data_IF_592560623144
#
_entry.id   IF_592560623144
#
_cell.length_a   1.000
_cell.length_b   1.000
_cell.length_c   1.000
_cell.angle_alpha   90.00
_cell.angle_beta   90.00
_cell.angle_gamma   90.00
#
_symmetry.space_group_name_H-M   'P 1'
#
loop_
_entity.id
_entity.type
_entity.pdbx_description
1 polymer ?
#
# COMPACT_ATOMS: atom_id res chain seq x y z
N UNK A 1 -17.38 -12.65 -10.77
CA UNK A 1 -18.25 -13.51 -10.63
C UNK A 1 -19.30 -12.14 -11.68
N UNK A 2 -20.57 -11.35 -11.12
CA UNK A 2 -20.94 -10.43 -12.19
C UNK A 2 -20.66 -9.98 -13.00
N UNK A 3 -19.55 -9.51 -13.27
CA UNK A 3 -18.86 -9.18 -14.26
C UNK A 3 -18.60 -10.41 -15.24
N UNK A 4 -18.61 -11.64 -15.09
CA UNK A 4 -19.05 -12.53 -16.18
C UNK A 4 -20.43 -12.71 -16.52
N UNK A 5 -21.10 -12.84 -15.34
CA UNK A 5 -22.29 -12.67 -15.63
C UNK A 5 -23.17 -11.50 -16.34
N UNK A 6 -22.74 -10.56 -16.66
CA UNK A 6 -22.85 -9.28 -17.42
C UNK A 6 -22.67 -9.16 -18.96
N UNK A 7 -20.99 -10.06 -18.62
CA UNK A 7 -20.39 -9.69 -20.35
C UNK A 7 -21.17 -11.44 -21.13
N UNK A 8 -21.59 -12.37 -20.20
CA UNK A 8 -22.31 -13.73 -21.03
C UNK A 8 -23.50 -12.95 -21.37
N UNK A 9 -23.98 -12.10 -20.54
CA UNK A 9 -25.72 -11.53 -20.82
C UNK A 9 -25.35 -11.07 -22.33
N UNK A 10 -24.51 -9.88 -22.35
CA UNK A 10 -24.16 -9.28 -23.86
C UNK A 10 -23.67 -10.46 -24.84
N UNK A 11 -23.29 -11.07 -24.44
CA UNK A 11 -22.52 -12.45 -25.59
C UNK A 11 -23.66 -12.94 -26.02
N UNK A 12 -24.84 -13.70 -24.90
CA UNK A 12 -26.10 -14.03 -25.36
C UNK A 12 -26.77 -12.81 -26.43
N UNK A 13 -27.53 -12.17 -26.09
CA UNK A 13 -28.10 -11.14 -26.12
C UNK A 13 -27.39 -10.55 -27.90
N UNK A 14 -26.45 -9.99 -27.60
CA UNK A 14 -25.79 -10.35 -29.57
C UNK A 14 -25.97 -11.82 -30.52
N UNK A 15 -25.82 -12.52 -29.81
CA UNK A 15 -26.35 -13.84 -30.13
C UNK A 15 -27.63 -14.34 -31.18
N UNK A 16 -28.44 -13.82 -30.06
CA UNK A 16 -30.14 -13.37 -30.11
C UNK A 16 -30.50 -12.53 -31.37
N UNK A 17 -29.60 -11.66 -31.49
CA UNK A 17 -30.02 -10.11 -32.41
C UNK A 17 -31.03 -9.18 -31.69
N UNK A 18 -30.86 -9.35 -30.06
CA UNK A 18 -31.62 -8.47 -29.50
C UNK A 18 -30.75 -7.14 -29.34
N UNK A 19 -29.01 -7.46 -29.25
CA UNK A 19 -28.58 -6.73 -29.55
C UNK A 19 -27.27 -6.46 -30.56
N UNK A 20 -26.89 -5.52 -31.11
CA UNK A 20 -26.25 -5.68 -32.96
C UNK A 20 -24.84 -6.25 -32.16
N UNK A 21 -24.06 -6.74 -33.25
CA UNK A 21 -22.93 -7.35 -33.22
C UNK A 21 -21.83 -6.33 -33.05
N UNK A 22 -20.92 -6.00 -32.36
CA UNK A 22 -20.05 -4.87 -32.10
C UNK A 22 -18.72 -5.53 -30.78
N UNK A 23 -17.66 -5.13 -30.70
CA UNK A 23 -16.69 -5.30 -29.73
C UNK A 23 -16.99 -4.37 -28.69
N UNK A 24 -17.55 -4.88 -27.33
CA UNK A 24 -17.73 -4.04 -26.55
C UNK A 24 -16.83 -3.77 -25.47
N UNK A 25 -16.41 -2.67 -24.56
CA UNK A 25 -15.65 -2.27 -23.96
C UNK A 25 -16.00 -2.96 -22.88
N UNK A 26 -15.41 -3.29 -21.72
CA UNK A 26 -15.00 -3.86 -20.61
C UNK A 26 -15.98 -3.46 -19.42
N UNK A 27 -17.20 -4.16 -19.18
CA UNK A 27 -18.21 -3.74 -18.08
C UNK A 27 -17.14 -3.28 -16.70
N UNK A 28 -17.83 -2.26 -16.07
CA UNK A 28 -17.72 -1.87 -14.43
C UNK A 28 -18.60 -2.05 -13.70
N UNK A 29 -18.53 -2.46 -12.40
CA UNK A 29 -19.23 -2.92 -11.28
C UNK A 29 -19.21 -2.18 -10.18
N UNK A 30 -20.37 -1.14 -9.48
CA UNK A 30 -19.91 -0.49 -8.87
C UNK A 30 -21.06 -0.49 -7.42
N UNK A 31 -20.50 -0.30 -5.95
CA UNK A 31 -21.88 -0.20 -5.29
C UNK A 31 -22.87 0.81 -5.10
N UNK A 32 -23.92 0.42 -5.08
CA UNK A 32 -25.14 2.09 -5.49
C UNK A 32 -24.93 2.29 -4.24
N UNK A 33 -25.33 3.84 -4.11
CA UNK A 33 -25.40 4.51 -3.07
C UNK A 33 -26.96 4.38 -2.44
N UNK A 34 -27.62 3.83 -2.72
CA UNK A 34 -28.99 3.36 -1.89
C UNK A 34 -29.38 1.97 -2.35
N UNK A 35 -29.50 1.30 -1.20
CA UNK A 35 -29.54 -0.01 -0.49
C UNK A 35 -30.74 -0.72 -1.06
N UNK A 36 -31.69 0.29 -1.57
CA UNK A 36 -32.85 -0.38 -2.41
C UNK A 36 -32.33 -0.51 -3.94
N UNK A 37 -30.87 -0.29 -4.31
CA UNK A 37 -30.93 -0.62 -5.74
C UNK A 37 -29.89 -1.94 -5.68
N UNK A 38 -30.19 -2.59 -4.74
CA UNK A 38 -29.19 -3.81 -4.84
C UNK A 38 -27.55 -3.49 -4.53
N UNK A 39 -27.46 -4.82 -4.52
CA UNK A 39 -25.81 -4.94 -3.86
C UNK A 39 -24.35 -4.40 -5.15
N UNK A 40 -25.16 -4.89 -6.14
CA UNK A 40 -23.84 -4.06 -6.92
C UNK A 40 -24.78 -3.33 -8.49
N UNK A 41 -24.24 -2.33 -9.09
CA UNK A 41 -25.11 -2.21 -10.56
C UNK A 41 -23.48 -1.97 -11.31
N UNK A 42 -24.32 -2.41 -12.66
CA UNK A 42 -23.24 -2.47 -13.81
C UNK A 42 -24.01 -1.36 -14.80
N UNK A 43 -22.72 -0.87 -15.55
CA UNK A 43 -23.24 0.40 -16.69
C UNK A 43 -22.83 0.70 -17.97
N UNK A 44 -22.56 -0.96 -18.19
CA UNK A 44 -22.88 -1.29 -19.59
C UNK A 44 -23.96 -0.94 -20.31
N UNK A 45 -24.79 -1.04 -20.35
CA UNK A 45 -25.71 -0.49 -21.09
C UNK A 45 -25.40 0.92 -21.07
N UNK A 46 -25.25 1.78 -20.39
CA UNK A 46 -25.02 3.29 -20.89
C UNK A 46 -23.72 3.22 -21.15
N UNK A 47 -22.91 2.64 -21.94
CA UNK A 47 -21.44 2.39 -22.08
C UNK A 47 -21.69 2.21 -23.58
N UNK A 48 -22.62 1.54 -24.08
CA UNK A 48 -22.48 0.84 -25.12
C UNK A 48 -24.27 0.86 -25.85
N UNK A 49 -24.86 1.74 -25.21
CA UNK A 49 -25.83 2.55 -26.49
C UNK A 49 -25.48 3.33 -27.30
N UNK A 50 -24.69 3.92 -27.94
CA UNK A 50 -24.02 4.54 -28.95
C UNK A 50 -23.60 3.32 -29.76
N UNK A 51 -22.65 2.17 -29.26
CA UNK A 51 -22.30 1.41 -30.11
C UNK A 51 -23.42 0.56 -30.84
N UNK A 52 -24.33 -0.08 -29.84
CA UNK A 52 -26.14 -0.23 -30.15
C UNK A 52 -26.91 0.06 -31.01
N UNK A 53 -26.97 1.46 -31.06
CA UNK A 53 -27.85 2.52 -31.64
C UNK A 53 -28.87 2.31 -31.29
N UNK A 54 -29.22 1.76 -29.61
CA UNK A 54 -30.51 1.75 -29.23
C UNK A 54 -30.23 2.66 -27.81
N UNK A 55 -31.55 2.96 -26.99
CA UNK A 55 -31.84 3.46 -25.78
C UNK A 55 -30.99 2.90 -24.76
N UNK A 56 -30.26 3.35 -23.65
CA UNK A 56 -29.50 2.31 -22.61
C UNK A 56 -30.48 1.83 -21.87
N UNK A 57 -31.92 2.11 -21.49
CA UNK A 57 -32.80 0.90 -20.98
C UNK A 57 -33.36 -0.03 -21.81
N UNK A 58 -33.41 0.47 -23.10
CA UNK A 58 -33.77 -0.91 -24.02
C UNK A 58 -32.68 -2.18 -24.01
N UNK A 59 -31.41 -1.56 -24.09
CA UNK A 59 -30.35 -2.80 -23.91
C UNK A 59 -29.87 -3.17 -22.90
N UNK A 60 -30.64 -2.35 -21.31
CA UNK A 60 -30.39 -2.83 -20.07
C UNK A 60 -31.58 -4.33 -20.25
N UNK A 61 -32.60 -4.18 -20.64
CA UNK A 61 -34.02 -4.77 -20.40
C UNK A 61 -33.20 -6.06 -21.99
N UNK A 62 -32.71 -5.74 -23.14
CA UNK A 62 -31.55 -6.83 -23.44
C UNK A 62 -31.03 -7.92 -22.89
N UNK A 63 -30.27 -6.84 -21.92
CA UNK A 63 -29.76 -7.84 -20.87
C UNK A 63 -29.96 -8.12 -20.30
N UNK A 64 -31.05 -7.53 -19.56
CA UNK A 64 -31.23 -8.70 -18.24
C UNK A 64 -32.07 -9.89 -18.54
N UNK A 65 -32.83 -9.88 -19.98
CA UNK A 65 -33.40 -11.32 -20.45
C UNK A 65 -32.39 -12.24 -20.40
N UNK A 66 -31.19 -11.94 -21.05
CA UNK A 66 -30.15 -12.89 -20.90
C UNK A 66 -29.58 -13.17 -19.52
N UNK A 67 -29.34 -12.08 -18.71
CA UNK A 67 -28.59 -12.80 -17.94
C UNK A 67 -28.96 -13.89 -17.23
N UNK A 68 -28.04 -15.05 -17.24
CA UNK A 68 -28.09 -16.54 -16.51
C UNK A 68 -28.21 -16.44 -15.23
N UNK A 69 -29.01 -17.62 -14.60
CA UNK A 69 -29.08 -17.72 -13.33
C UNK A 69 -27.80 -18.07 -12.63
N UNK A 70 -27.84 -17.46 -11.65
CA UNK A 70 -26.50 -18.17 -10.92
C UNK A 70 -26.74 -17.78 -9.30
N UNK A 71 -25.91 -18.74 -8.34
CA UNK A 71 -25.94 -19.17 -7.42
C UNK A 71 -26.46 -17.99 -6.27
N UNK A 72 -25.26 -17.34 -6.79
CA UNK A 72 -24.90 -16.01 -5.92
C UNK A 72 -26.00 -14.83 -6.18
N UNK A 73 -26.83 -14.73 -7.06
CA UNK A 73 -27.81 -13.96 -7.52
C UNK A 73 -29.49 -14.16 -7.26
N UNK A 74 -30.29 -13.17 -6.20
CA UNK A 74 -31.41 -13.49 -6.15
C UNK A 74 -32.63 -12.78 -7.50
N UNK A 75 -32.07 -11.77 -7.73
CA UNK A 75 -32.78 -11.00 -8.62
C UNK A 75 -31.96 -9.59 -9.45
N UNK A 76 -32.09 -9.47 -10.48
CA UNK A 76 -31.84 -7.87 -11.68
C UNK A 76 -32.95 -7.59 -12.16
N UNK A 77 -32.51 -6.08 -11.80
CA UNK A 77 -33.48 -5.13 -11.66
C UNK A 77 -32.72 -4.35 -12.90
N UNK A 78 -33.70 -3.47 -13.24
CA UNK A 78 -33.09 -2.39 -14.28
C UNK A 78 -33.63 -1.07 -13.34
N UNK A 79 -32.42 0.12 -13.48
CA UNK A 79 -32.85 1.45 -12.45
C UNK A 79 -32.43 2.46 -14.01
N UNK A 80 -33.19 3.18 -14.16
CA UNK A 80 -33.24 4.58 -15.00
C UNK A 80 -31.48 5.16 -14.92
N UNK A 81 -31.19 5.53 -15.74
CA UNK A 81 -31.21 5.75 -17.21
C UNK A 81 -31.19 4.18 -17.70
N UNK A 82 -30.35 2.99 -16.91
CA UNK A 82 -30.10 1.73 -17.78
C UNK A 82 -29.20 1.05 -16.99
N UNK A 83 -29.27 0.99 -15.77
CA UNK A 83 -28.35 0.12 -14.79
C UNK A 83 -29.04 -0.88 -14.85
N UNK A 84 -28.13 -1.90 -14.63
CA UNK A 84 -28.82 -3.42 -14.21
C UNK A 84 -28.54 -3.31 -12.59
N UNK A 85 -29.12 -3.68 -12.03
CA UNK A 85 -28.87 -3.95 -10.29
C UNK A 85 -29.13 -5.03 -10.03
N UNK A 86 -28.06 -5.74 -9.10
CA UNK A 86 -27.92 -7.46 -8.71
C UNK A 86 -27.98 -7.25 -7.45
N UNK A 87 -28.90 -8.26 -6.71
CA UNK A 87 -29.16 -8.48 -5.19
C UNK A 87 -28.61 -10.20 -5.08
N UNK A 88 -27.64 -9.64 -4.12
CA UNK A 88 -27.24 -11.12 -3.75
C UNK A 88 -28.51 -11.86 -2.75
N UNK A 89 -27.66 -13.27 -3.48
CA UNK A 89 -29.09 -14.02 -2.39
C UNK A 89 -28.48 -14.41 -1.07
N UNK A 90 -29.50 -14.05 -0.58
CA UNK A 90 -29.08 -14.31 1.67
C UNK A 90 -28.49 -15.23 1.89
N UNK A 91 -28.46 -16.85 1.21
CA UNK A 91 -28.58 -18.19 1.40
C UNK A 91 -26.94 -18.28 0.99
N UNK A 92 -26.52 -17.91 -0.41
CA UNK A 92 -25.43 -17.66 -0.59
C UNK A 92 -24.35 -16.84 -0.12
N UNK A 93 -24.83 -15.77 0.61
CA UNK A 93 -23.64 -15.02 1.16
C UNK A 93 -23.54 -15.56 2.59
N UNK A 94 -24.85 -16.19 3.14
CA UNK A 94 -24.40 -16.64 4.31
C UNK A 94 -23.22 -18.31 4.46
N UNK A 95 -23.56 -18.53 3.13
CA UNK A 95 -22.46 -19.76 3.00
C UNK A 95 -21.37 -19.41 2.89
N UNK A 96 -20.78 -17.47 2.49
CA UNK A 96 -18.90 -17.85 2.20
C UNK A 96 -18.50 -17.32 3.90
N UNK A 97 -19.47 -17.51 4.74
CA UNK A 97 -19.08 -16.95 6.35
C UNK A 97 -18.14 -18.16 6.71
N UNK A 98 -18.03 -19.74 6.30
CA UNK A 98 -17.49 -20.67 6.37
C UNK A 98 -16.07 -21.01 5.54
N UNK A 99 -17.00 -20.48 4.64
CA UNK A 99 -15.52 -20.57 3.38
C UNK A 99 -14.33 -19.45 4.02
N UNK A 100 -14.37 -17.74 4.22
CA UNK A 100 -14.04 -17.30 4.97
C UNK A 100 -12.99 -17.77 6.47
N UNK A 101 -13.92 -17.99 6.84
CA UNK A 101 -13.22 -18.73 8.28
C UNK A 101 -12.64 -20.24 7.96
N UNK A 102 -12.44 -20.53 7.03
CA UNK A 102 -11.52 -22.03 6.54
C UNK A 102 -10.28 -21.43 6.19
N UNK A 103 -10.77 -20.65 5.56
CA UNK A 103 -9.36 -19.86 4.55
C UNK A 103 -8.53 -19.01 5.60
N UNK A 104 -8.92 -18.58 6.77
CA UNK A 104 -7.99 -17.77 7.55
C UNK A 104 -7.56 -16.68 6.90
N UNK A 105 -6.21 -16.66 7.55
CA UNK A 105 -5.06 -15.17 6.85
C UNK A 105 -5.31 -15.44 5.62
N UNK A 106 -5.24 -16.69 4.72
CA UNK A 106 -5.10 -16.51 3.67
C UNK A 106 -6.30 -16.16 2.58
N UNK A 107 -7.30 -16.08 2.90
CA UNK A 107 -8.56 -15.73 2.43
C UNK A 107 -8.44 -14.10 0.99
N UNK A 108 -7.69 -13.28 1.59
CA UNK A 108 -7.96 -12.09 1.18
C UNK A 108 -6.55 -12.36 0.15
N UNK A 109 -5.79 -13.20 0.14
CA UNK A 109 -4.59 -13.60 -0.87
C UNK A 109 -4.74 -13.31 -2.29
N UNK A 110 -4.45 -13.21 -3.36
CA UNK A 110 -4.31 -13.23 -4.51
C UNK A 110 -2.84 -13.52 -5.39
N UNK A 111 -2.99 -14.05 -6.53
CA UNK A 111 -2.07 -14.52 -7.51
C UNK A 111 -1.54 -13.15 -8.12
N UNK A 112 -2.19 -12.13 -8.20
CA UNK A 112 -1.46 -10.80 -9.46
C UNK A 112 -0.22 -10.80 -9.25
N UNK A 113 0.55 -11.03 -8.81
CA UNK A 113 1.82 -10.83 -8.36
C UNK A 113 2.70 -11.65 -9.27
N UNK A 114 2.38 -13.32 -9.52
CA UNK A 114 2.32 -14.14 -10.08
C UNK A 114 3.98 -14.50 -10.02
N UNK A 115 4.40 -14.46 -8.64
CA UNK A 115 5.98 -14.50 -8.34
C UNK A 115 6.80 -13.60 -8.39
N UNK A 116 6.45 -12.48 -8.71
CA UNK A 116 7.67 -11.74 -9.29
C UNK A 116 7.95 -10.59 -8.60
N UNK A 117 9.56 -10.86 -8.54
CA UNK A 117 10.34 -10.10 -7.07
C UNK A 117 10.23 -8.76 -7.54
N UNK A 118 10.09 -8.50 -6.14
CA UNK A 118 10.04 -6.81 -5.58
C UNK A 118 11.06 -6.37 -4.50
N UNK A 119 12.06 -5.14 -4.32
CA UNK A 119 12.56 -5.28 -3.35
C UNK A 119 11.78 -3.85 -2.78
N UNK A 120 11.90 -3.70 -1.77
CA UNK A 120 10.98 -2.55 -1.20
C UNK A 120 12.07 -1.82 0.02
N UNK A 121 12.91 -0.77 -0.38
CA UNK A 121 13.33 0.04 1.00
C UNK A 121 12.60 0.89 1.39
N UNK A 122 12.73 1.17 2.66
CA UNK A 122 11.81 2.23 3.54
C UNK A 122 12.75 2.30 5.09
N UNK A 123 12.50 3.53 5.79
CA UNK A 123 13.00 3.65 6.30
C UNK A 123 13.76 4.31 6.05
N UNK A 124 15.38 3.83 6.39
CA UNK A 124 16.71 4.11 5.53
C UNK A 124 17.17 5.22 5.88
N UNK A 125 17.48 5.23 7.63
CA UNK A 125 17.47 6.67 8.08
C UNK A 125 18.98 6.90 8.59
N UNK A 126 19.63 8.11 8.27
CA UNK A 126 20.51 8.12 8.47
C UNK A 126 21.11 8.16 9.94
N UNK A 127 21.89 7.54 10.89
CA UNK A 127 22.74 7.17 12.80
C UNK A 127 22.93 8.68 13.07
N UNK A 128 22.39 9.87 12.75
CA UNK A 128 22.88 10.89 13.33
C UNK A 128 21.68 11.58 14.30
N UNK A 129 20.93 10.88 14.82
CA UNK A 129 19.77 11.19 15.57
C UNK A 129 19.07 10.24 15.77
N UNK A 130 18.63 10.27 17.26
CA UNK A 130 17.00 9.62 17.45
C UNK A 130 15.90 9.71 16.15
N UNK A 131 15.02 8.66 15.99
CA UNK A 131 14.07 8.00 14.74
C UNK A 131 12.76 9.16 15.37
N UNK A 132 11.91 9.93 13.74
CA UNK A 132 11.28 10.82 14.79
C UNK A 132 9.90 10.71 14.00
N UNK A 133 8.87 11.30 14.31
CA UNK A 133 7.60 10.94 13.28
C UNK A 133 7.66 10.47 11.63
N UNK A 134 8.65 11.25 10.92
CA UNK A 134 8.93 10.87 9.59
C UNK A 134 9.38 9.21 9.29
N UNK A 135 10.24 8.79 10.29
CA UNK A 135 10.51 7.59 9.80
C UNK A 135 9.41 6.78 10.27
N UNK A 136 8.73 7.42 11.27
CA UNK A 136 7.88 6.20 11.92
C UNK A 136 6.81 6.11 10.48
N UNK A 137 6.56 6.94 10.30
CA UNK A 137 5.27 7.00 8.68
C UNK A 137 6.09 6.46 8.06
N UNK A 138 7.32 6.38 7.53
CA UNK A 138 7.74 5.43 6.76
C UNK A 138 8.23 4.25 6.62
N UNK A 139 8.05 4.29 8.11
CA UNK A 139 8.14 2.52 8.56
C UNK A 139 6.93 1.74 8.62
N UNK A 140 5.62 2.41 8.68
CA UNK A 140 4.38 2.12 8.30
C UNK A 140 4.16 1.67 7.28
N UNK A 141 4.05 2.43 6.36
CA UNK A 141 3.69 2.91 4.94
C UNK A 141 4.81 1.48 4.16
N UNK A 142 5.97 1.73 4.34
CA UNK A 142 6.87 0.45 3.88
C UNK A 142 6.20 -0.79 4.61
N UNK A 143 6.10 -1.26 5.60
CA UNK A 143 5.59 -2.39 5.89
C UNK A 143 4.65 -3.12 5.37
N UNK A 144 3.41 -1.81 5.17
CA UNK A 144 1.98 -2.12 5.16
C UNK A 144 2.10 -2.87 3.75
N UNK A 145 2.93 -1.93 2.46
CA UNK A 145 3.10 -1.84 1.26
C UNK A 145 3.69 -3.41 1.23
N UNK A 146 4.68 -3.69 2.23
CA UNK A 146 5.38 -5.51 2.02
C UNK A 146 4.24 -6.36 2.18
N UNK A 147 3.59 -6.36 3.05
CA UNK A 147 2.05 -7.08 3.72
C UNK A 147 1.23 -7.23 2.38
N UNK A 148 0.71 -6.13 2.00
CA UNK A 148 -0.22 -6.21 0.78
C UNK A 148 0.46 -6.98 -0.38
N UNK A 149 1.62 -6.04 -1.18
CA UNK A 149 2.42 -7.18 -1.87
C UNK A 149 2.63 -8.57 -2.21
N UNK A 150 2.94 -9.21 -0.58
CA UNK A 150 2.81 -10.33 -1.22
C UNK A 150 1.62 -11.32 -0.63
N UNK A 151 0.33 -10.56 -0.10
CA UNK A 151 -0.89 -11.24 0.29
C UNK A 151 -1.09 -10.97 -1.20
N UNK A 152 -0.75 -10.24 -2.62
CA UNK A 152 -1.38 -10.01 -3.62
C UNK A 152 0.23 -11.39 -4.79
N UNK A 153 0.73 -11.90 -4.06
CA UNK A 153 1.45 -13.25 -4.82
C UNK A 153 2.91 -12.84 -5.74
N UNK A 154 3.48 -11.23 -4.65
CA UNK A 154 4.83 -10.77 -4.91
C UNK A 154 5.55 -11.55 -3.94
N UNK A 155 6.80 -12.03 -4.33
CA UNK A 155 8.38 -12.36 -3.93
C UNK A 155 8.63 -10.80 -2.94
N UNK A 156 8.04 -10.51 -1.60
CA UNK A 156 8.85 -9.35 -1.23
C UNK A 156 9.63 -9.40 -0.74
N UNK A 157 11.41 -8.61 -1.39
CA UNK A 157 11.99 -8.38 0.07
C UNK A 157 12.24 -6.90 0.22
N UNK A 158 12.63 -7.27 1.89
CA UNK A 158 12.69 -5.65 2.67
C UNK A 158 13.79 -5.49 3.13
N UNK A 159 14.27 -4.17 2.22
CA UNK A 159 15.45 -3.44 2.71
C UNK A 159 15.50 -2.09 3.37
N UNK A 160 16.83 -2.38 4.60
CA UNK A 160 17.21 -1.05 5.23
C UNK A 160 18.62 -0.90 4.93
N UNK A 161 18.50 0.62 4.17
CA UNK A 161 20.01 0.61 3.66
C UNK A 161 20.56 1.30 4.79
N UNK A 162 21.71 0.97 5.45
CA UNK A 162 22.70 1.08 6.72
C UNK A 162 23.54 2.07 5.75
N UNK A 163 23.40 3.98 6.40
CA UNK A 163 24.20 4.58 6.13
C UNK A 163 25.20 4.93 6.89
N UNK A 164 26.05 4.64 7.32
CA UNK A 164 27.34 4.43 8.42
C UNK A 164 28.46 5.40 7.69
N UNK A 165 28.61 6.15 6.79
CA UNK A 165 29.63 7.02 5.92
C UNK A 165 28.95 8.24 5.48
N UNK A 166 29.80 8.94 5.39
CA UNK A 166 29.72 10.84 4.49
C UNK A 166 29.58 11.55 5.58
N UNK A 167 29.47 13.02 4.55
CA UNK A 167 29.78 13.88 5.05
C UNK A 167 28.77 14.55 6.29
N UNK A 168 27.30 13.37 6.97
CA UNK A 168 26.60 14.27 8.11
C UNK A 168 27.21 13.12 9.24
N UNK A 169 27.45 11.59 8.97
CA UNK A 169 28.24 10.91 9.85
C UNK A 169 29.54 11.39 10.72
N UNK A 170 30.40 12.16 9.57
CA UNK A 170 31.40 12.93 9.97
C UNK A 170 31.22 13.79 10.70
N UNK A 171 30.30 15.22 10.40
CA UNK A 171 29.67 15.84 11.08
C UNK A 171 29.57 15.69 12.46
N UNK A 172 28.45 14.27 12.75
CA UNK A 172 27.99 14.06 13.94
C UNK A 172 28.85 13.23 14.65
N UNK A 173 30.47 12.91 14.10
CA UNK A 173 31.22 12.59 14.95
C UNK A 173 32.18 13.24 15.47
N UNK A 174 32.47 14.55 14.73
CA UNK A 174 32.89 15.76 15.38
C UNK A 174 32.09 16.46 16.22
N UNK A 175 30.92 16.80 16.34
CA UNK A 175 30.29 17.07 17.36
C UNK A 175 29.67 16.30 18.59
N UNK A 176 29.97 15.33 18.55
CA UNK A 176 29.90 14.07 19.60
C UNK A 176 31.35 14.20 20.40
N UNK A 177 32.15 14.04 19.80
CA UNK A 177 34.08 14.78 20.45
C UNK A 177 33.65 16.10 20.55
N UNK A 178 33.07 17.11 20.33
CA UNK A 178 33.24 18.36 21.09
C UNK A 178 32.46 17.98 22.41
N UNK A 179 31.40 17.47 22.36
CA UNK A 179 30.52 17.16 23.56
C UNK A 179 31.06 16.11 24.70
N UNK A 180 32.08 15.45 24.16
CA UNK A 180 32.81 14.44 24.49
C UNK A 180 33.89 15.39 25.50
N UNK A 181 34.56 16.13 25.06
CA UNK A 181 35.99 17.19 25.09
C UNK A 181 35.44 18.42 26.01
N UNK A 182 34.26 18.52 25.73
CA UNK A 182 33.03 19.65 27.26
C UNK A 182 33.13 18.71 28.42
N UNK A 183 32.98 17.46 28.21
CA UNK A 183 32.60 16.41 29.61
C UNK A 183 34.11 16.19 30.59
N UNK A 184 35.20 16.49 29.76
CA UNK A 184 36.90 17.04 30.83
C UNK A 184 36.86 18.27 30.78
N UNK A 185 36.15 19.42 30.76
CA UNK A 185 36.59 21.32 31.08
C UNK A 185 37.59 21.33 29.91
N UNK A 186 37.54 20.74 28.82
CA UNK A 186 37.91 21.30 27.56
C UNK A 186 37.03 22.47 26.86
N UNK A 187 37.60 23.41 26.21
CA UNK A 187 36.88 24.47 25.89
C UNK A 187 36.88 23.71 24.19
N UNK A 188 35.81 23.34 23.81
CA UNK A 188 35.45 22.63 22.24
C UNK A 188 33.89 23.15 21.50
N UNK A 189 34.11 23.63 20.57
CA UNK A 189 32.95 24.43 19.73
C UNK A 189 32.18 23.07 19.21
N UNK A 190 30.78 22.88 18.99
CA UNK A 190 30.38 22.31 17.95
C UNK A 190 30.31 23.16 16.43
N UNK A 191 30.20 22.08 15.30
CA UNK A 191 30.34 22.32 14.33
C UNK A 191 29.23 23.42 13.79
N UNK A 192 29.81 24.13 12.73
CA UNK A 192 28.73 25.04 12.41
C UNK A 192 27.33 24.40 11.90
N UNK A 193 27.41 23.44 11.12
CA UNK A 193 26.25 22.59 10.63
C UNK A 193 26.43 21.13 11.49
N UNK A 194 26.60 21.09 12.99
CA UNK A 194 26.71 20.41 14.08
C UNK A 194 24.94 19.99 14.31
N UNK A 195 25.27 18.96 15.24
CA UNK A 195 23.86 18.12 16.39
C UNK A 195 23.67 18.66 17.15
N UNK A 196 22.69 19.93 17.28
CA UNK A 196 23.00 20.56 18.90
C UNK A 196 22.11 20.12 20.04
N UNK A 197 20.98 18.72 19.67
CA UNK A 197 20.37 18.14 20.45
C UNK A 197 20.98 17.25 21.93
N UNK A 198 20.60 17.54 22.65
CA UNK A 198 20.74 16.88 23.73
C UNK A 198 21.02 15.59 24.06
N UNK A 199 20.29 14.65 22.59
CA UNK A 199 20.82 13.42 23.31
C UNK A 199 22.40 13.34 22.46
N UNK A 200 22.98 14.08 22.06
CA UNK A 200 24.68 13.93 21.57
C UNK A 200 25.37 13.97 22.96
N UNK A 201 24.80 15.05 23.61
CA UNK A 201 25.36 15.05 25.29
C UNK A 201 25.33 13.40 26.12
N UNK A 202 24.19 13.05 25.94
CA UNK A 202 23.91 11.70 26.58
C UNK A 202 24.63 10.56 25.96
N UNK A 203 24.80 10.13 24.38
CA UNK A 203 25.68 9.96 23.74
C UNK A 203 27.13 10.00 24.40
N UNK A 204 27.77 11.22 24.21
CA UNK A 204 29.10 11.71 25.42
C UNK A 204 29.27 11.36 26.68
N UNK A 205 28.16 11.45 27.00
CA UNK A 205 27.61 10.36 28.91
C UNK A 205 28.34 9.08 28.92
N UNK A 206 28.10 8.78 28.02
CA UNK A 206 27.87 6.94 27.53
C UNK A 206 29.23 7.01 27.36
N UNK A 207 29.63 7.55 26.16
CA UNK A 207 31.05 6.80 25.37
C UNK A 207 32.33 7.45 27.14
N UNK A 208 32.05 8.63 27.63
CA UNK A 208 33.13 8.71 28.93
C UNK A 208 32.51 7.62 29.59
N UNK A 209 31.77 7.12 30.53
CA UNK A 209 31.44 6.45 31.15
C UNK A 209 32.21 4.82 30.97
N UNK A 210 31.98 4.41 29.29
CA UNK A 210 32.02 3.24 28.96
C UNK A 210 33.93 3.54 28.99
N UNK A 211 34.05 4.20 28.46
CA UNK A 211 35.80 4.58 27.72
C UNK A 211 36.97 5.38 28.25
N UNK A 212 36.18 6.53 29.06
CA UNK A 212 37.19 7.02 29.76
C UNK A 212 37.55 7.92 29.47
N UNK A 213 38.95 8.22 29.30
CA UNK A 213 39.35 9.19 28.52
C UNK A 213 39.91 9.06 27.06
N UNK A 214 40.01 7.62 26.97
CA UNK A 214 40.25 7.01 25.66
C UNK A 214 40.50 7.49 24.03
N UNK A 215 39.45 8.05 24.23
CA UNK A 215 39.45 9.24 22.62
C UNK A 215 39.67 10.54 22.57
N UNK A 216 39.84 10.76 24.06
CA UNK A 216 40.52 12.10 23.85
C UNK A 216 42.28 12.46 23.07
N UNK A 217 41.89 13.19 22.33
CA UNK A 217 43.62 13.46 20.92
C UNK A 217 44.11 14.86 22.18
N UNK A 218 45.59 15.22 21.56
CA UNK A 218 45.88 16.26 21.70
C UNK A 218 45.04 17.62 21.10
N UNK A 219 44.85 18.75 21.96
CA UNK A 219 43.90 20.13 21.62
C UNK A 219 44.75 20.33 19.61
N UNK A 220 43.54 20.20 19.03
CA UNK A 220 43.23 20.82 17.60
C UNK A 220 43.72 19.81 16.91
N UNK A 221 43.86 18.33 17.53
CA UNK A 221 43.79 17.18 16.53
C UNK A 221 41.85 16.59 16.20
N UNK A 222 41.99 16.63 14.81
CA UNK A 222 41.09 15.87 14.48
C UNK A 222 40.33 13.98 15.42
N UNK A 223 39.07 13.96 14.98
CA UNK A 223 38.78 12.89 16.42
C UNK A 223 38.95 11.70 15.89
N UNK A 224 39.07 10.76 16.53
CA UNK A 224 38.94 9.43 16.21
C UNK A 224 38.35 8.87 15.78
N UNK A 225 37.88 8.46 14.14
CA UNK A 225 37.15 8.04 13.38
C UNK A 225 35.95 7.05 14.17
N UNK A 226 36.32 5.75 14.68
CA UNK A 226 35.78 4.89 15.69
C UNK A 226 34.72 5.83 16.56
N UNK A 227 35.11 7.04 16.95
CA UNK A 227 33.86 7.43 17.39
C UNK A 227 32.73 8.09 17.10
N UNK A 228 32.92 8.36 15.81
CA UNK A 228 31.76 8.30 15.05
C UNK A 228 30.25 6.81 14.50
N UNK A 229 31.40 5.59 15.31
CA UNK A 229 30.21 4.56 14.73
C UNK A 229 29.99 4.08 15.87
N UNK A 230 29.89 4.57 17.26
CA UNK A 230 30.08 3.93 18.53
C UNK A 230 28.16 4.75 18.73
#
# INVERSE_FOLDING_TARGET
>A
EILVLVGEALTAAQAAGDIPQFAAPPATIEHPQRAEHGDFSANLPLRIQGLAKMKAIEVAEALRKHVPEHASVSKVDIAPPGFLNFYLDAGWVAAQVPVVAAAGDSYASSDRGAGQRVQLEYVSANPTGPAHVGNGRGAAIGSTLANVMKAAGYEVEQEFYVNDAGTQVAIFGRTLYARYEQLFGREASIPENGYPGEYVIELAERVKAEHGEAFLRPEGEEPDPELGQL
#
